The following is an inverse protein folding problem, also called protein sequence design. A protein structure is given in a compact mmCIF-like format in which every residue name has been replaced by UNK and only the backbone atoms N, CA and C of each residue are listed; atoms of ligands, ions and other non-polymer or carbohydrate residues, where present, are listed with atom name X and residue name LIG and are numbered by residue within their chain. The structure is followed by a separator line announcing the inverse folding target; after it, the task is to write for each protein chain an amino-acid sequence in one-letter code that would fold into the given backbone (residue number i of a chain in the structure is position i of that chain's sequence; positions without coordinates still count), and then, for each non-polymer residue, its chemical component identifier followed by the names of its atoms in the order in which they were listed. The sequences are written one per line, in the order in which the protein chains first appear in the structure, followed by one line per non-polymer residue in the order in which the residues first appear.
data_IF_754454761796
#
_entry.id   IF_754454761796
#
_cell.length_a   1.000
_cell.length_b   1.000
_cell.length_c   1.000
_cell.angle_alpha   90.00
_cell.angle_beta   90.00
_cell.angle_gamma   90.00
#
_symmetry.space_group_name_H-M   'P 1'
#
loop_
_entity.id
_entity.type
_entity.pdbx_description
1 polymer ?
#
# COMPACT_ATOMS: atom_id res chain seq x y z
N UNK A 1 -9.77 0.32 -34.96
CA UNK A 1 -10.33 -1.60 -34.64
C UNK A 1 -9.22 -1.46 -33.39
N UNK A 2 -7.91 -1.25 -33.59
CA UNK A 2 -7.06 -1.29 -32.43
C UNK A 2 -7.43 -0.67 -31.12
N UNK A 3 -7.49 0.68 -31.56
CA UNK A 3 -8.27 1.31 -30.27
C UNK A 3 -9.22 0.48 -29.52
N UNK A 4 -10.38 0.30 -30.02
CA UNK A 4 -11.22 -0.52 -29.11
C UNK A 4 -10.96 -1.87 -28.54
N UNK A 5 -9.73 -2.35 -29.18
CA UNK A 5 -9.50 -3.36 -28.06
C UNK A 5 -8.14 -3.07 -27.13
N UNK A 6 -7.51 -1.80 -27.38
CA UNK A 6 -6.59 -1.19 -26.27
C UNK A 6 -7.37 -0.80 -25.04
N UNK A 7 -8.76 -0.42 -25.21
CA UNK A 7 -9.82 0.10 -24.18
C UNK A 7 -10.44 -0.73 -23.68
N UNK A 8 -10.22 -2.24 -24.27
CA UNK A 8 -11.13 -3.25 -23.45
C UNK A 8 -10.49 -3.51 -22.17
N UNK A 9 -11.17 -3.57 -21.38
CA UNK A 9 -10.70 -3.97 -19.60
C UNK A 9 -11.82 -5.21 -19.88
N UNK A 10 -11.33 -5.94 -19.02
CA UNK A 10 -11.50 -7.23 -17.89
C UNK A 10 -13.11 -6.89 -17.35
N UNK A 11 -13.75 -7.24 -16.83
CA UNK A 11 -14.78 -7.25 -15.66
C UNK A 11 -14.18 -7.31 -14.24
N UNK A 12 -13.23 -8.23 -14.30
CA UNK A 12 -12.21 -8.02 -13.04
C UNK A 12 -11.46 -6.28 -12.65
N UNK A 13 -11.12 -5.90 -14.33
CA UNK A 13 -10.00 -4.68 -13.83
C UNK A 13 -11.25 -3.78 -13.99
N UNK A 14 -12.02 -3.67 -14.38
CA UNK A 14 -13.24 -2.61 -14.07
C UNK A 14 -13.56 -2.46 -12.68
N UNK A 15 -13.98 -3.75 -11.92
CA UNK A 15 -14.37 -4.04 -10.11
C UNK A 15 -12.61 -3.35 -9.74
N UNK A 16 -11.76 -3.62 -10.05
CA UNK A 16 -10.60 -3.27 -9.62
C UNK A 16 -10.46 -2.07 -9.89
N UNK A 17 -10.68 -1.06 -10.39
CA UNK A 17 -10.50 0.49 -10.79
C UNK A 17 -11.67 1.08 -9.63
N UNK A 18 -11.90 0.46 -8.77
CA UNK A 18 -12.76 1.46 -7.94
C UNK A 18 -12.32 1.39 -6.82
N UNK A 19 -11.12 0.64 -6.65
CA UNK A 19 -10.28 0.75 -4.82
C UNK A 19 -8.91 1.19 -5.39
N UNK A 20 -8.63 2.17 -4.41
CA UNK A 20 -7.73 3.02 -4.44
C UNK A 20 -6.40 2.24 -3.49
N UNK A 21 -5.44 2.29 -3.77
CA UNK A 21 -4.48 1.92 -3.16
C UNK A 21 -3.18 2.52 -3.03
N UNK A 22 -2.54 3.24 -1.81
CA UNK A 22 -1.48 3.51 -1.78
C UNK A 22 -0.45 2.56 -1.43
N UNK A 23 0.86 2.74 -1.87
CA UNK A 23 2.17 1.99 -1.59
C UNK A 23 3.15 2.91 -0.82
N UNK A 24 3.83 2.56 0.71
CA UNK A 24 4.88 3.61 0.50
C UNK A 24 5.86 2.96 0.99
N UNK A 25 7.44 2.79 0.05
CA UNK A 25 8.40 1.91 0.83
C UNK A 25 9.53 2.92 0.03
N UNK A 26 10.84 3.00 0.64
CA UNK A 26 11.65 3.98 0.72
C UNK A 26 12.52 2.88 -0.44
N UNK A 27 12.44 1.92 -1.08
CA UNK A 27 13.05 1.43 -2.05
C UNK A 27 12.39 1.73 -3.29
N UNK A 28 13.02 2.51 -4.32
CA UNK A 28 11.99 3.14 -5.23
C UNK A 28 11.53 1.96 -6.16
N UNK A 29 12.23 0.59 -6.72
CA UNK A 29 12.11 -0.18 -7.21
C UNK A 29 11.03 -1.20 -6.65
N UNK A 30 10.90 -0.96 -5.60
CA UNK A 30 9.82 -1.46 -5.08
C UNK A 30 8.44 -1.35 -5.25
N UNK A 31 8.48 0.41 -5.00
CA UNK A 31 7.29 0.92 -5.74
C UNK A 31 6.98 1.28 -6.98
N UNK A 32 7.82 0.94 -7.90
CA UNK A 32 7.55 0.98 -9.51
C UNK A 32 7.20 -0.85 -9.85
N UNK A 33 8.07 -1.77 -9.13
CA UNK A 33 6.79 -3.23 -9.54
C UNK A 33 5.88 -3.32 -8.64
N UNK A 34 5.36 -2.52 -7.90
CA UNK A 34 3.69 -2.34 -7.34
C UNK A 34 2.83 -1.69 -8.60
N UNK A 35 3.97 -0.59 -8.87
CA UNK A 35 2.92 0.15 -9.74
C UNK A 35 2.66 -0.70 -10.96
N UNK A 36 3.52 -1.52 -11.41
CA UNK A 36 3.50 -2.27 -13.24
C UNK A 36 2.51 -3.14 -12.66
N UNK A 37 2.76 -4.07 -11.56
CA UNK A 37 1.69 -5.02 -11.46
C UNK A 37 0.29 -4.49 -11.02
N UNK A 38 -0.11 -3.66 -9.67
CA UNK A 38 -1.42 -2.93 -9.79
C UNK A 38 -2.09 -2.66 -10.26
N UNK A 39 -1.58 -1.71 -11.26
CA UNK A 39 -2.02 -0.84 -12.19
C UNK A 39 -2.49 -1.69 -13.55
N UNK A 40 -1.36 -2.41 -13.92
CA UNK A 40 -1.88 -3.60 -14.86
C UNK A 40 -3.27 -4.54 -14.69
N UNK A 41 -3.42 -4.95 -13.46
CA UNK A 41 -4.54 -5.32 -13.06
C UNK A 41 -5.78 -4.43 -12.76
N UNK A 42 -5.90 -3.47 -13.16
CA UNK A 42 -6.49 -2.58 -12.93
C UNK A 42 -7.07 -1.42 -12.04
N UNK A 43 -6.10 -1.49 -11.05
CA UNK A 43 -6.25 -0.47 -9.63
C UNK A 43 -5.71 0.59 -9.61
N UNK A 44 -6.53 1.62 -9.09
CA UNK A 44 -5.52 2.68 -9.04
C UNK A 44 -5.27 3.08 -7.92
N UNK A 45 -3.94 3.25 -8.51
CA UNK A 45 -2.39 3.05 -7.55
C UNK A 45 -1.70 4.32 -7.31
N UNK A 46 -1.35 4.79 -6.06
CA UNK A 46 -0.44 5.61 -5.52
C UNK A 46 0.71 5.28 -5.18
N UNK A 47 2.10 5.74 -5.54
CA UNK A 47 3.21 5.14 -4.86
C UNK A 47 3.82 6.07 -4.45
N UNK A 48 4.70 6.37 -3.13
CA UNK A 48 5.23 7.25 -2.60
C UNK A 48 6.45 6.59 -2.20
N UNK A 49 7.69 6.95 -1.95
CA UNK A 49 8.91 6.68 -1.12
C UNK A 49 9.46 7.45 0.19
N UNK A 50 8.47 8.46 0.61
CA UNK A 50 8.69 9.23 1.96
C UNK A 50 7.60 8.92 2.72
N UNK A 51 7.48 8.21 3.92
CA UNK A 51 6.36 7.86 4.94
C UNK A 51 5.93 9.27 5.09
N UNK A 52 6.31 9.87 5.38
CA UNK A 52 5.91 11.30 5.53
C UNK A 52 4.62 12.35 4.85
N UNK A 53 5.13 11.57 3.96
CA UNK A 53 4.10 11.95 2.37
C UNK A 53 2.96 11.35 2.04
N UNK A 54 3.29 9.62 2.70
CA UNK A 54 1.54 8.81 2.71
C UNK A 54 0.77 9.12 3.70
N UNK A 55 1.36 9.56 5.02
CA UNK A 55 0.84 9.49 6.18
C UNK A 55 -0.25 11.27 5.46
N UNK A 56 0.34 12.37 4.87
CA UNK A 56 -0.61 13.34 4.58
C UNK A 56 -1.23 13.11 3.42
N UNK A 57 -1.19 12.08 2.62
CA UNK A 57 -2.05 11.53 1.59
C UNK A 57 -3.01 11.06 2.13
N UNK A 58 -2.69 10.25 3.23
CA UNK A 58 -4.36 9.43 3.87
C UNK A 58 -5.10 10.57 4.89
N UNK A 59 -4.60 11.31 4.96
CA UNK A 59 -5.44 12.73 5.77
C UNK A 59 -5.77 13.31 4.68
N UNK A 60 -5.45 13.38 3.30
CA UNK A 60 -6.46 14.59 2.38
C UNK A 60 -7.07 14.02 1.38
N UNK A 61 -6.81 12.28 1.24
CA UNK A 61 -7.71 11.43 -0.11
C UNK A 61 -7.94 10.08 0.83
N UNK A 62 -9.01 9.87 0.09
CA UNK A 62 -9.42 8.42 0.37
C UNK A 62 -8.64 7.36 -0.34
N UNK A 63 -8.29 6.60 0.41
CA UNK A 63 -7.86 4.80 0.00
C UNK A 63 -8.62 3.99 0.64
N UNK A 64 -8.30 2.86 0.13
CA UNK A 64 -9.16 1.79 0.01
C UNK A 64 -8.04 0.83 1.32
N UNK A 65 -6.90 1.06 0.37
CA UNK A 65 -6.10 -0.11 1.15
C UNK A 65 -4.41 0.73 1.34
N UNK A 66 -3.48 0.93 2.07
CA UNK A 66 -2.38 0.91 2.49
C UNK A 66 -1.61 0.00 2.54
N UNK A 67 -0.30 -0.53 1.54
CA UNK A 67 0.71 -1.01 1.59
C UNK A 67 2.13 -0.31 1.89
N UNK A 68 2.70 -1.05 3.16
CA UNK A 68 3.87 -0.20 3.30
C UNK A 68 4.93 -1.63 3.44
N UNK A 69 5.90 -0.79 3.53
CA UNK A 69 7.50 -1.38 4.18
C UNK A 69 7.94 -1.17 5.89
N UNK A 70 8.19 -2.38 6.10
CA UNK A 70 7.94 -1.84 7.40
C UNK A 70 9.19 -1.07 8.26
N UNK A 71 10.27 -1.56 7.13
CA UNK A 71 11.44 -1.19 7.76
C UNK A 71 12.09 0.23 6.69
N UNK A 72 11.59 1.56 7.36
CA UNK A 72 12.05 2.55 6.14
C UNK A 72 12.63 3.61 7.27
N UNK A 73 13.10 4.70 6.36
CA UNK A 73 13.19 5.95 7.58
C UNK A 73 12.28 7.26 6.24
N UNK A 74 12.14 8.19 7.62
CA UNK A 74 12.40 8.70 9.06
C UNK A 74 11.70 8.01 9.52
N UNK A 75 10.62 7.12 9.21
CA UNK A 75 9.91 6.20 10.10
C UNK A 75 9.52 5.18 9.71
N UNK A 76 9.71 4.10 11.03
CA UNK A 76 9.09 2.59 10.39
C UNK A 76 8.11 2.65 10.12
N UNK A 77 7.44 1.43 9.75
CA UNK A 77 6.26 1.16 9.24
C UNK A 77 4.87 1.34 10.41
N UNK A 78 5.64 0.65 11.84
CA UNK A 78 4.61 0.62 12.67
C UNK A 78 4.18 2.13 13.34
N UNK A 79 5.05 2.93 13.58
CA UNK A 79 5.05 4.30 13.64
C UNK A 79 4.21 5.01 12.35
N UNK A 80 4.64 4.65 11.04
CA UNK A 80 3.55 5.32 10.08
C UNK A 80 1.95 4.61 10.54
N UNK A 81 2.12 3.19 10.63
CA UNK A 81 0.50 2.83 11.02
C UNK A 81 -0.25 3.56 12.33
N UNK A 82 1.00 4.04 13.03
CA UNK A 82 0.57 4.48 14.81
C UNK A 82 -0.38 5.97 14.51
N UNK A 83 0.39 6.30 13.41
CA UNK A 83 -0.28 7.93 13.58
C UNK A 83 -1.63 8.27 12.48
N UNK A 84 -1.57 6.89 10.98
CA UNK A 84 -2.44 6.97 10.74
C UNK A 84 -3.69 6.63 11.62
N UNK A 85 -3.82 5.40 12.23
CA UNK A 85 -5.16 5.08 12.81
C UNK A 85 -5.36 6.11 13.95
N UNK A 86 -4.82 7.00 14.18
CA UNK A 86 -5.39 8.08 15.47
C UNK A 86 -6.19 8.71 14.04
N UNK A 87 -6.48 8.73 13.21
CA UNK A 87 -7.41 9.67 12.55
C UNK A 87 -8.14 8.60 11.01
N UNK A 88 -7.50 7.78 11.06
CA UNK A 88 -8.33 7.10 9.73
C UNK A 88 -8.17 4.94 10.46
N UNK A 89 -9.44 4.64 10.90
CA UNK A 89 -9.69 3.16 11.55
C UNK A 89 -10.14 1.85 10.84
N UNK A 90 -10.34 2.68 9.48
CA UNK A 90 -10.97 1.34 8.81
C UNK A 90 -9.95 1.65 7.58
N UNK A 91 -8.93 2.10 7.40
CA UNK A 91 -8.27 1.75 6.11
C UNK A 91 -7.27 0.05 6.42
N UNK A 92 -7.85 -0.25 5.38
CA UNK A 92 -6.95 -1.80 5.25
C UNK A 92 -5.24 -1.62 5.23
N UNK A 93 -4.51 -2.53 6.26
CA UNK A 93 -3.08 -2.01 6.34
C UNK A 93 -2.62 -3.34 5.47
N UNK A 94 -1.80 -3.44 5.08
CA UNK A 94 -0.64 -4.93 4.20
C UNK A 94 0.84 -4.24 4.74
N UNK A 95 1.47 -4.69 5.72
CA UNK A 95 3.00 -4.54 5.80
C UNK A 95 3.89 -5.36 5.01
N UNK A 96 4.54 -4.97 4.06
CA UNK A 96 5.42 -5.79 3.62
C UNK A 96 7.29 -5.76 4.47
N UNK A 97 7.54 -6.97 4.43
CA UNK A 97 9.03 -6.81 5.14
C UNK A 97 10.15 -7.53 3.96
N UNK A 98 11.53 -6.95 4.11
CA UNK A 98 12.07 -8.00 3.30
C UNK A 98 13.13 -9.26 4.22
N UNK A 99 12.84 -9.15 5.30
CA UNK A 99 13.05 -9.71 6.73
C UNK A 99 12.60 -10.21 7.77
N UNK A 100 12.76 -11.81 7.17
CA UNK A 100 11.78 -12.42 8.52
C UNK A 100 12.17 -11.89 10.06
N UNK A 101 12.85 -11.97 10.21
CA UNK A 101 13.47 -11.43 11.75
C UNK A 101 13.16 -10.26 12.21
N UNK A 102 13.01 -9.28 10.91
CA UNK A 102 12.33 -7.46 11.64
C UNK A 102 11.22 -8.05 11.24
N UNK A 103 10.48 -8.99 11.16
CA UNK A 103 8.78 -8.81 10.78
C UNK A 103 8.03 -8.38 12.13
N UNK A 104 7.03 -7.70 12.47
CA UNK A 104 6.75 -6.86 13.63
C UNK A 104 6.35 -7.53 14.61
N UNK A 105 6.19 -7.68 16.16
CA UNK A 105 5.72 -8.62 16.84
C UNK A 105 4.00 -9.02 16.24
N UNK A 106 3.53 -10.07 16.96
CA UNK A 106 2.34 -10.40 16.35
C UNK A 106 1.34 -9.46 17.47
N UNK A 107 1.50 -8.75 19.02
CA UNK A 107 0.90 -8.20 19.62
C UNK A 107 0.89 -6.62 19.09
N UNK A 108 2.03 -6.22 18.17
CA UNK A 108 1.68 -4.94 17.53
C UNK A 108 0.68 -4.94 16.38
N UNK A 109 0.91 -6.05 15.46
CA UNK A 109 0.00 -6.12 14.21
C UNK A 109 -1.51 -6.28 14.95
N UNK A 110 -1.84 -6.71 16.16
CA UNK A 110 -2.92 -6.74 16.92
C UNK A 110 -3.57 -5.47 16.73
N UNK A 111 -2.42 -4.96 17.87
CA UNK A 111 -2.61 -3.37 18.45
C UNK A 111 -2.90 -2.35 17.48
N UNK A 112 -2.39 -2.14 16.13
CA UNK A 112 -2.51 -1.56 15.11
C UNK A 112 -3.69 -1.40 14.24
N UNK A 113 -4.09 -3.02 14.04
CA UNK A 113 -4.96 -3.24 13.59
C UNK A 113 -4.68 -3.56 11.76
N UNK A 114 -3.28 -3.83 11.67
CA UNK A 114 -2.83 -4.68 11.10
C UNK A 114 -3.27 -5.77 10.22
N UNK A 115 -4.15 -5.54 8.68
CA UNK A 115 -4.87 -6.74 8.24
C UNK A 115 -4.27 -7.80 7.67
N UNK A 116 -2.77 -7.54 7.51
CA UNK A 116 -1.90 -8.64 6.54
C UNK A 116 -0.32 -8.13 6.95
N UNK A 117 0.51 -9.17 6.47
CA UNK A 117 1.99 -8.78 6.06
C UNK A 117 2.27 -9.68 5.04
N UNK A 118 3.22 -9.41 4.40
CA UNK A 118 4.31 -10.88 3.55
C UNK A 118 5.32 -10.49 3.21
N UNK A 119 6.14 -11.39 2.95
CA UNK A 119 7.64 -10.87 2.78
C UNK A 119 7.70 -10.50 1.75
N UNK A 120 9.22 -9.33 0.99
CA UNK A 120 9.17 -9.54 -0.34
C UNK A 120 10.03 -10.32 -0.75
N UNK A 121 10.09 -10.88 -2.07
CA UNK A 121 10.56 -11.65 -2.79
C UNK A 121 11.68 -11.48 -3.18
#
# INVERSE_FOLDING_TARGET
MRKGLQNLQTEEEKANAQYKILAVDDEEGIIDSLSIFLKRSGYNFTGVTDPLEAIEKVKTEHFDMLILDFIMTPLHGDQVVEEIRKFNKELYILLLTGHKDLAPPLETIRRLDIQGYCEKS
#
